data_IF_979780807641
#
_entry.id   IF_979780807641
#
_cell.length_a   1.000
_cell.length_b   1.000
_cell.length_c   1.000
_cell.angle_alpha   90.00
_cell.angle_beta   90.00
_cell.angle_gamma   90.00
#
_symmetry.space_group_name_H-M   'P 1'
#
loop_
_entity.id
_entity.type
_entity.pdbx_description
1 polymer ?
#
# COMPACT_ATOMS: atom_id res chain seq x y z
N UNK A 1 22.99 -3.30 1.03
CA UNK A 1 22.43 -4.39 1.47
C UNK A 1 20.96 -4.45 1.24
N UNK A 2 20.64 -5.64 0.34
CA UNK A 2 18.93 -5.81 0.27
C UNK A 2 18.03 -6.58 0.73
N UNK A 3 17.13 -5.99 1.81
CA UNK A 3 16.49 -6.57 2.79
C UNK A 3 15.11 -7.78 2.44
N UNK A 4 14.65 -7.27 1.18
CA UNK A 4 13.28 -7.40 0.58
C UNK A 4 13.20 -6.89 -0.44
N UNK A 5 12.69 -7.81 -1.27
CA UNK A 5 12.05 -7.08 -2.90
C UNK A 5 10.87 -7.79 -3.40
N UNK A 6 9.65 -6.83 -3.74
CA UNK A 6 8.38 -7.51 -4.41
C UNK A 6 8.81 -7.38 -5.92
N UNK A 7 8.06 -8.92 -6.26
CA UNK A 7 8.96 -9.25 -7.51
C UNK A 7 7.45 -8.72 -8.87
N UNK A 8 6.49 -8.72 -7.71
CA UNK A 8 5.30 -8.02 -8.39
C UNK A 8 4.92 -6.58 -9.15
N UNK A 9 4.85 -6.18 -10.34
CA UNK A 9 4.86 -5.40 -10.31
C UNK A 9 3.63 -3.70 -9.61
N UNK A 10 4.62 -2.69 -9.56
CA UNK A 10 3.45 -1.95 -8.96
C UNK A 10 2.68 -0.96 -9.45
N UNK A 11 1.59 -0.50 -9.47
CA UNK A 11 1.11 1.02 -10.24
C UNK A 11 1.15 2.18 -9.24
N UNK A 12 1.36 3.15 -9.86
CA UNK A 12 1.34 4.20 -9.70
C UNK A 12 -0.05 4.88 -9.05
N UNK A 13 -0.46 5.11 -7.78
CA UNK A 13 -1.88 5.56 -7.91
C UNK A 13 -1.88 7.24 -7.19
N UNK A 14 -3.29 7.74 -7.24
CA UNK A 14 -3.06 8.89 -6.46
C UNK A 14 -4.16 8.82 -5.32
N UNK A 15 -3.91 8.97 -4.30
CA UNK A 15 -4.59 8.95 -2.83
C UNK A 15 -5.84 9.65 -2.73
N UNK A 16 -6.85 9.32 -3.51
CA UNK A 16 -8.45 10.47 -2.84
C UNK A 16 -8.73 10.74 -1.58
N UNK A 17 -9.14 9.26 -0.88
CA UNK A 17 -9.52 9.50 0.51
C UNK A 17 -10.02 7.88 1.05
N UNK A 18 -9.66 7.92 2.38
CA UNK A 18 -9.88 6.94 3.68
C UNK A 18 -11.18 6.36 3.85
N UNK A 19 -12.26 5.41 3.33
CA UNK A 19 -13.58 4.90 3.29
C UNK A 19 -13.67 4.73 5.02
N UNK A 20 -12.96 3.68 5.14
CA UNK A 20 -12.61 3.20 6.33
C UNK A 20 -11.26 2.63 6.96
N UNK A 21 -11.53 1.88 8.04
CA UNK A 21 -10.16 1.33 8.24
C UNK A 21 -8.95 0.03 7.42
N UNK A 22 -9.94 -0.33 6.31
CA UNK A 22 -9.16 -1.25 5.64
C UNK A 22 -9.57 -0.76 3.90
N UNK A 23 -10.38 0.09 3.62
CA UNK A 23 -10.60 0.26 2.74
C UNK A 23 -10.32 1.88 2.54
N UNK A 24 -9.55 2.27 1.25
CA UNK A 24 -9.41 3.76 0.56
C UNK A 24 -9.69 3.63 -0.69
N UNK A 25 -9.64 4.85 -1.32
CA UNK A 25 -9.95 5.78 -3.06
C UNK A 25 -9.06 5.84 -3.35
N UNK A 26 -8.66 5.72 -4.19
CA UNK A 26 -7.44 6.03 -4.90
C UNK A 26 -7.88 6.31 -6.94
N UNK A 27 -6.97 7.17 -7.62
CA UNK A 27 -6.71 7.00 -8.82
C UNK A 27 -5.55 6.26 -9.68
N UNK A 28 -5.90 5.57 -10.17
CA UNK A 28 -4.51 5.27 -11.28
C UNK A 28 -5.34 5.23 -12.67
N UNK A 29 -4.64 6.71 -12.87
CA UNK A 29 -4.61 7.38 -14.26
C UNK A 29 -5.72 8.51 -13.95
N UNK A 30 -6.99 8.51 -15.12
CA UNK A 30 -8.51 9.04 -14.89
C UNK A 30 -9.54 7.81 -13.84
N UNK A 31 -8.90 6.81 -13.60
CA UNK A 31 -10.12 5.80 -13.17
C UNK A 31 -9.78 5.76 -11.66
N UNK A 32 -10.80 5.79 -11.23
CA UNK A 32 -11.29 5.77 -9.46
C UNK A 32 -11.24 3.95 -9.21
N UNK A 33 -10.31 3.76 -8.28
CA UNK A 33 -10.43 2.28 -8.14
C UNK A 33 -10.02 2.46 -6.03
N UNK A 34 -10.88 0.72 -5.57
CA UNK A 34 -10.41 0.61 -4.25
C UNK A 34 -9.80 -0.34 -4.17
N UNK A 35 -8.81 0.20 -2.86
CA UNK A 35 -7.54 -0.82 -2.61
C UNK A 35 -7.82 -1.05 -1.15
N UNK A 36 -7.15 -2.78 -0.88
CA UNK A 36 -7.39 -2.92 0.38
C UNK A 36 -5.76 -2.31 1.28
N UNK A 37 -6.30 -1.91 2.37
CA UNK A 37 -5.44 -0.87 3.04
C UNK A 37 -4.88 -1.48 4.70
N UNK A 38 -3.95 -2.26 4.22
CA UNK A 38 -3.45 -3.38 5.64
C UNK A 38 -2.66 -2.48 6.30
N UNK A 39 -3.36 -1.74 6.83
CA UNK A 39 -2.96 -0.64 8.07
C UNK A 39 -3.69 -0.45 8.64
N UNK A 40 -3.99 -0.76 9.74
CA UNK A 40 -5.30 -0.17 10.79
C UNK A 40 -4.80 1.32 11.37
N UNK A 41 -3.50 1.64 11.60
CA UNK A 41 -3.41 2.83 12.29
C UNK A 41 -3.39 4.19 11.88
N UNK A 42 -3.64 5.44 11.94
CA UNK A 42 -4.54 6.60 11.41
C UNK A 42 -3.94 6.83 10.44
N UNK A 43 -2.21 7.02 10.45
CA UNK A 43 -1.84 7.40 9.15
C UNK A 43 -2.19 8.70 8.56
N UNK A 44 -2.58 9.75 9.11
CA UNK A 44 -3.38 11.11 8.64
C UNK A 44 -2.22 11.59 8.68
N UNK A 45 -0.94 11.94 8.69
CA UNK A 45 0.05 12.88 7.87
C UNK A 45 0.64 12.27 6.60
N UNK A 46 0.10 10.93 6.12
CA UNK A 46 0.82 9.83 5.22
C UNK A 46 -0.40 9.99 3.79
N UNK A 47 -1.89 9.58 4.59
CA UNK A 47 -2.42 9.78 3.74
C UNK A 47 -3.31 10.60 3.51
N UNK A 48 -2.85 11.79 3.10
CA UNK A 48 -3.35 12.96 2.97
C UNK A 48 -3.91 12.95 1.31
N UNK A 49 -5.17 13.83 0.79
CA UNK A 49 -5.49 14.11 -0.50
C UNK A 49 -4.12 14.44 -1.42
N UNK A 50 -4.55 13.50 -2.45
CA UNK A 50 -3.10 13.57 -3.88
C UNK A 50 -1.91 13.15 -3.22
N UNK A 51 -2.17 12.52 -2.10
CA UNK A 51 -0.79 11.73 -1.77
C UNK A 51 -0.25 10.50 -3.04
N UNK A 52 0.86 10.77 -3.50
CA UNK A 52 1.10 9.48 -4.57
C UNK A 52 1.15 8.04 -3.36
N UNK A 53 0.84 7.04 -4.23
CA UNK A 53 0.86 5.70 -3.71
C UNK A 53 1.54 4.43 -4.89
N UNK A 54 2.01 3.40 -3.93
CA UNK A 54 2.12 2.05 -5.01
C UNK A 54 1.27 0.84 -4.41
N UNK A 55 0.21 0.84 -5.48
CA UNK A 55 -0.50 -0.37 -5.16
C UNK A 55 0.29 -1.48 -5.75
N UNK A 56 -0.41 -2.65 -5.39
CA UNK A 56 0.02 -4.21 -5.90
C UNK A 56 -1.45 -4.60 -6.23
N UNK A 57 -1.19 -5.45 -7.24
CA UNK A 57 -2.31 -6.02 -7.66
C UNK A 57 -2.55 -7.35 -6.97
N UNK A 58 -4.14 -7.03 -5.99
CA UNK A 58 -4.57 -8.96 -4.90
C UNK A 58 -4.29 -9.65 -6.25
N UNK A 59 -4.03 -11.08 -5.44
CA UNK A 59 -4.56 -12.74 -6.05
C UNK A 59 -6.18 -12.42 -5.98
N UNK A 60 -7.00 -12.46 -6.91
CA UNK A 60 -8.12 -13.09 -6.87
C UNK A 60 -8.51 -13.85 -5.77
N UNK A 61 -9.37 -13.95 -5.11
CA UNK A 61 -10.26 -15.25 -4.77
C UNK A 61 -11.47 -14.74 -4.17
N UNK A 62 -12.27 -15.26 -3.96
CA UNK A 62 -13.64 -15.41 -4.24
C UNK A 62 -14.83 -14.43 -3.68
N UNK A 63 -13.82 -14.55 -2.15
CA UNK A 63 -14.56 -13.59 -1.09
C UNK A 63 -13.46 -12.17 -1.07
N UNK A 64 -13.01 -11.63 -1.88
CA UNK A 64 -12.24 -10.61 -2.08
C UNK A 64 -12.91 -9.87 -2.92
N UNK A 65 -13.31 -8.53 -2.26
CA UNK A 65 -13.92 -7.41 -3.00
C UNK A 65 -12.95 -6.24 -3.40
N UNK A 66 -11.75 -6.18 -3.20
CA UNK A 66 -10.92 -5.06 -3.60
C UNK A 66 -9.86 -5.75 -4.61
N UNK A 67 -9.50 -4.97 -5.99
CA UNK A 67 -8.44 -5.53 -6.94
C UNK A 67 -6.72 -5.40 -6.27
N UNK A 68 -6.82 -4.63 -5.43
CA UNK A 68 -5.64 -3.72 -5.23
C UNK A 68 -5.09 -4.04 -3.73
N UNK A 69 -3.75 -3.59 -3.25
CA UNK A 69 -3.48 -3.83 -1.83
C UNK A 69 -2.16 -2.40 -1.66
N UNK A 70 -2.75 -1.53 -0.69
CA UNK A 70 -1.64 -0.84 -1.13
C UNK A 70 -0.38 -0.62 -0.29
N UNK A 71 0.68 -0.71 -0.79
CA UNK A 71 1.80 -1.06 -0.46
C UNK A 71 2.76 0.40 -0.21
N UNK A 72 2.82 0.98 -0.45
CA UNK A 72 3.52 2.64 0.02
C UNK A 72 2.86 3.73 -0.06
N UNK A 73 3.24 4.95 0.78
CA UNK A 73 3.14 6.39 0.19
C UNK A 73 3.57 7.02 -0.05
N UNK A 74 4.29 7.80 -1.13
CA UNK A 74 5.15 8.89 -0.89
C UNK A 74 5.21 9.83 0.28
N UNK A 75 6.34 10.22 0.67
CA UNK A 75 6.15 11.55 1.42
C UNK A 75 7.58 11.89 2.04
N UNK A 76 7.95 12.94 2.15
CA UNK A 76 8.64 13.92 2.48
C UNK A 76 9.68 13.57 0.46
N UNK A 77 10.46 12.77 0.63
CA UNK A 77 11.49 11.97 -0.51
C UNK A 77 11.85 11.21 -0.14
N UNK A 78 10.74 9.92 0.26
CA UNK A 78 10.84 8.54 0.20
C UNK A 78 9.80 8.13 0.12
N UNK A 79 9.83 6.49 -0.66
CA UNK A 79 8.41 6.02 -0.38
C UNK A 79 8.67 5.19 1.42
N UNK A 80 7.78 5.63 2.03
CA UNK A 80 7.02 5.01 2.76
C UNK A 80 6.36 3.71 2.90
N UNK A 81 7.17 2.37 3.08
CA UNK A 81 5.64 1.07 3.22
C UNK A 81 5.19 1.27 4.07
N UNK A 82 3.54 1.22 3.79
CA UNK A 82 2.31 0.93 5.16
C UNK A 82 1.48 -0.20 5.04
N UNK A 83 1.60 -1.03 4.04
CA UNK A 83 1.33 -2.71 3.97
C UNK A 83 2.38 -3.39 5.32
N UNK A 84 1.49 -3.31 6.59
CA UNK A 84 2.38 -4.07 7.88
C UNK A 84 2.64 -5.64 7.05
N UNK A 85 1.95 -6.26 6.64
CA UNK A 85 2.08 -7.52 6.20
C UNK A 85 3.79 -7.99 5.55
N UNK A 86 4.22 -7.00 5.33
CA UNK A 86 6.01 -7.20 5.03
C UNK A 86 6.90 -6.71 6.17
N UNK A 87 6.41 -5.83 7.27
CA UNK A 87 7.23 -5.61 8.57
C UNK A 87 7.97 -6.90 9.19
N UNK A 88 7.37 -8.14 9.32
CA UNK A 88 7.75 -9.42 10.33
C UNK A 88 8.36 -10.03 9.11
N UNK A 89 8.69 -9.83 7.95
CA UNK A 89 9.30 -10.74 6.68
C UNK A 89 10.77 -9.95 6.96
N UNK A 90 10.57 -8.68 6.87
CA UNK A 90 11.97 -7.67 6.76
C UNK A 90 12.58 -7.61 8.07
N UNK A 91 11.99 -7.73 9.11
CA UNK A 91 12.47 -7.92 10.67
C UNK A 91 12.94 -9.28 10.69
N UNK A 92 12.64 -10.27 10.57
CA UNK A 92 12.92 -11.68 10.36
C UNK A 92 14.17 -12.23 9.72
N UNK A 93 14.51 -11.20 8.09
CA UNK A 93 15.58 -11.28 7.51
C UNK A 93 16.81 -10.44 8.29
N UNK A 94 16.50 -9.16 8.98
CA UNK A 94 17.27 -8.34 9.78
C UNK A 94 18.27 -9.14 11.11
N UNK A 95 17.41 -9.95 11.73
CA UNK A 95 17.76 -10.65 12.59
C UNK A 95 18.14 -12.52 12.59
N UNK A 96 18.61 -12.86 11.05
CA UNK A 96 19.40 -14.05 10.41
C UNK A 96 20.32 -13.37 10.53
N UNK A 97 21.14 -12.28 9.97
CA UNK A 97 22.14 -11.73 9.76
C UNK A 97 23.39 -11.43 11.00
#
# INVERSE_FOLDING_TARGET
>A
MKLFEIDEPLLHATFKRRINRFLVELNIGKNLVFAHLRNSGRLEDLLVSNAKTLLKRAHKTEKRKTLYDVIAVWHGNSWVLIDSSYHNIITLKLLEQ
#
